data_IF_318879617587
#
_entry.id   IF_318879617587
#
_cell.length_a   1.000
_cell.length_b   1.000
_cell.length_c   1.000
_cell.angle_alpha   90.00
_cell.angle_beta   90.00
_cell.angle_gamma   90.00
#
_symmetry.space_group_name_H-M   'P 1'
#
loop_
_entity.id
_entity.type
_entity.pdbx_description
1 polymer ?
#
# COMPACT_ATOMS: atom_id res chain seq x y z
N UNK A 1 16.77 -12.92 -5.79
CA UNK A 1 16.85 -11.99 -4.11
C UNK A 1 18.14 -12.05 -3.65
N UNK A 2 19.04 -11.14 -3.35
CA UNK A 2 20.42 -10.65 -2.56
C UNK A 2 20.85 -11.56 -1.52
N UNK A 3 19.68 -11.84 -0.60
CA UNK A 3 19.70 -12.62 0.56
C UNK A 3 18.48 -13.61 0.56
N UNK A 4 18.31 -13.83 -0.12
CA UNK A 4 17.40 -15.14 -0.24
C UNK A 4 15.40 -14.68 0.28
N UNK A 5 14.84 -15.88 0.60
CA UNK A 5 13.37 -15.18 1.61
C UNK A 5 13.81 -15.58 3.15
N UNK A 6 13.20 -14.61 3.70
CA UNK A 6 13.11 -14.24 5.18
C UNK A 6 11.93 -14.52 5.43
N UNK A 7 11.61 -15.18 6.49
CA UNK A 7 10.13 -15.43 7.82
C UNK A 7 9.71 -13.59 7.77
N UNK A 8 8.90 -13.39 7.91
CA UNK A 8 8.40 -11.73 8.07
C UNK A 8 7.96 -12.33 9.76
N UNK A 9 7.06 -10.99 10.17
CA UNK A 9 6.52 -11.20 11.02
C UNK A 9 5.06 -12.34 11.15
N UNK A 10 4.53 -12.65 10.48
CA UNK A 10 3.32 -13.77 9.95
C UNK A 10 2.04 -12.91 10.55
N UNK A 11 1.70 -11.82 10.70
CA UNK A 11 0.69 -10.91 11.08
C UNK A 11 0.04 -11.19 9.82
N UNK A 12 -0.14 -11.26 8.63
CA UNK A 12 -0.68 -11.01 7.50
C UNK A 12 -0.38 -12.97 6.12
N UNK A 13 -1.15 -13.53 6.13
CA UNK A 13 -0.80 -14.75 5.22
C UNK A 13 -0.89 -14.10 3.93
N UNK A 14 1.00 -14.64 3.08
CA UNK A 14 1.14 -13.80 1.97
C UNK A 14 2.34 -13.80 1.98
N UNK A 15 3.06 -13.03 0.74
CA UNK A 15 4.49 -12.97 0.71
C UNK A 15 4.49 -11.53 -0.07
N UNK A 16 5.71 -10.87 0.23
CA UNK A 16 6.50 -9.66 -0.10
C UNK A 16 7.24 -10.25 -1.83
N UNK A 17 6.59 -9.79 -2.54
CA UNK A 17 7.30 -10.08 -4.05
C UNK A 17 7.70 -9.27 -4.62
N UNK A 18 8.62 -9.47 -5.96
CA UNK A 18 9.32 -8.45 -6.26
C UNK A 18 8.46 -7.97 -7.28
N UNK A 19 8.26 -6.94 -7.60
CA UNK A 19 7.46 -6.32 -8.88
C UNK A 19 7.85 -6.45 -10.38
N UNK A 20 7.25 -6.97 -11.12
CA UNK A 20 7.91 -7.33 -12.66
C UNK A 20 7.74 -6.07 -13.26
N UNK A 21 9.38 -6.22 -13.87
CA UNK A 21 9.28 -4.62 -15.27
C UNK A 21 8.21 -5.33 -16.28
N UNK A 22 7.63 -4.47 -16.96
CA UNK A 22 6.61 -4.50 -18.14
C UNK A 22 7.37 -2.94 -18.96
N UNK A 23 6.62 -2.97 -20.18
CA UNK A 23 7.14 -2.06 -20.44
C UNK A 23 6.17 -1.02 -20.25
N UNK A 24 5.08 -0.82 -19.48
CA UNK A 24 4.48 0.22 -18.74
C UNK A 24 4.86 0.43 -17.81
N UNK A 25 5.62 -0.65 -16.48
CA UNK A 25 6.11 -0.66 -15.09
C UNK A 25 7.04 -0.63 -14.88
N UNK A 26 7.50 0.31 -14.58
CA UNK A 26 9.04 0.65 -14.00
C UNK A 26 9.28 0.28 -12.56
N UNK A 27 10.38 -0.02 -12.73
CA UNK A 27 10.88 -1.04 -11.29
C UNK A 27 12.33 0.25 -11.06
N UNK A 28 12.53 0.58 -9.70
CA UNK A 28 11.13 0.57 -8.22
C UNK A 28 10.05 1.16 -9.36
N UNK A 29 8.61 1.23 -8.58
CA UNK A 29 7.84 1.92 -8.38
C UNK A 29 8.21 3.05 -7.37
N UNK A 30 8.23 4.38 -8.71
CA UNK A 30 8.65 5.50 -7.97
C UNK A 30 7.91 6.65 -8.28
N UNK A 31 7.21 7.34 -7.09
CA UNK A 31 6.31 9.01 -7.16
C UNK A 31 5.45 8.70 -7.36
N UNK A 32 4.57 9.66 -7.37
CA UNK A 32 3.11 10.23 -7.07
C UNK A 32 1.99 8.93 -7.64
N UNK A 33 1.40 8.21 -6.96
CA UNK A 33 0.56 7.31 -7.65
C UNK A 33 -0.87 7.43 -7.05
N UNK A 34 -1.97 7.52 -7.80
CA UNK A 34 -3.46 7.40 -6.93
C UNK A 34 -3.49 6.29 -6.54
N UNK A 35 -4.35 6.35 -5.21
CA UNK A 35 -4.84 4.86 -4.05
C UNK A 35 -6.19 4.79 -4.56
N UNK A 36 -6.69 3.43 -4.99
CA UNK A 36 -7.77 3.23 -5.31
C UNK A 36 -8.21 2.91 -3.57
N UNK A 37 -8.99 2.72 -3.21
CA UNK A 37 -9.55 2.09 -1.75
C UNK A 37 -10.77 1.11 -2.00
N UNK A 38 -10.57 0.21 -1.69
CA UNK A 38 -11.55 -1.19 -2.16
C UNK A 38 -12.52 -1.46 -1.19
N UNK A 39 -11.85 -1.36 0.11
CA UNK A 39 -12.83 -1.36 1.15
C UNK A 39 -12.44 -0.07 2.01
N UNK A 40 -13.65 0.46 2.72
CA UNK A 40 -13.41 1.54 4.00
C UNK A 40 -12.53 1.36 5.14
N UNK A 41 -11.81 2.42 5.54
CA UNK A 41 -11.24 2.18 6.61
C UNK A 41 -11.10 3.46 7.09
N UNK A 42 -11.12 3.85 8.69
CA UNK A 42 -11.59 5.14 8.52
C UNK A 42 -10.07 6.10 8.81
N UNK A 43 -8.68 5.06 8.55
CA UNK A 43 -7.57 6.18 8.83
C UNK A 43 -7.52 6.58 6.95
N UNK A 44 -7.72 5.39 6.25
CA UNK A 44 -7.91 5.89 4.82
C UNK A 44 -8.89 6.95 4.22
N UNK A 45 -9.71 6.83 4.86
CA UNK A 45 -10.99 7.56 4.33
C UNK A 45 -10.13 9.30 4.55
N UNK A 46 -9.85 9.50 5.09
CA UNK A 46 -9.34 10.69 5.66
C UNK A 46 -8.66 11.60 5.04
N UNK A 47 -8.06 10.43 3.85
CA UNK A 47 -7.49 11.33 2.46
C UNK A 47 -7.92 11.74 1.54
N UNK A 48 -9.19 11.49 1.56
CA UNK A 48 -10.55 11.88 0.61
C UNK A 48 -10.69 10.50 -0.41
N UNK A 49 -11.81 10.69 -1.67
CA UNK A 49 -11.95 9.64 -2.32
C UNK A 49 -10.45 9.42 -3.07
N UNK A 50 -9.82 9.59 -3.60
CA UNK A 50 -9.34 9.54 -4.51
C UNK A 50 -7.54 10.30 -4.55
N UNK A 51 -6.83 9.69 -3.41
CA UNK A 51 -6.00 10.47 -3.06
C UNK A 51 -4.37 10.19 -3.25
N UNK A 52 -3.55 11.04 -3.71
CA UNK A 52 -1.83 10.81 -4.22
C UNK A 52 -1.07 10.44 -2.77
N UNK A 53 -0.47 9.16 -3.09
CA UNK A 53 0.71 8.95 -1.88
C UNK A 53 1.62 8.75 -2.64
N UNK A 54 2.93 9.12 -1.99
CA UNK A 54 4.44 8.98 -2.84
C UNK A 54 4.61 7.58 -2.61
N UNK A 55 4.94 6.74 -3.65
CA UNK A 55 5.64 5.57 -3.76
C UNK A 55 7.34 5.66 -4.08
N UNK A 56 7.49 4.55 -2.98
CA UNK A 56 9.46 3.92 -3.61
C UNK A 56 9.59 2.89 -3.18
N UNK A 57 9.49 1.76 -3.97
CA UNK A 57 9.72 0.48 -3.64
C UNK A 57 9.48 -0.44 -4.92
N UNK A 58 10.56 -1.36 -4.72
CA UNK A 58 10.68 -2.94 -5.96
C UNK A 58 10.05 -4.12 -5.31
N UNK A 59 9.20 -4.19 -4.39
CA UNK A 59 8.67 -5.29 -3.81
C UNK A 59 7.22 -4.40 -3.18
N UNK A 60 6.54 -5.82 -3.32
CA UNK A 60 4.94 -5.53 -2.53
C UNK A 60 4.43 -6.61 -1.89
N UNK A 61 3.58 -6.37 -1.11
CA UNK A 61 2.54 -7.47 -0.22
C UNK A 61 1.96 -8.03 -0.88
N UNK A 62 1.81 -9.55 -1.55
CA UNK A 62 1.18 -10.29 -1.81
C UNK A 62 0.14 -10.93 -0.99
N UNK A 63 -1.10 -10.28 -0.43
CA UNK A 63 -1.85 -11.33 0.27
C UNK A 63 -2.60 -12.11 -0.15
N UNK A 64 -2.74 -13.33 0.54
CA UNK A 64 -3.53 -14.40 0.38
C UNK A 64 -4.64 -14.23 0.35
N UNK A 65 -4.92 -13.43 1.26
CA UNK A 65 -6.38 -13.07 2.03
C UNK A 65 -6.52 -12.07 1.59
N UNK A 66 -7.68 -11.91 0.42
CA UNK A 66 -8.18 -10.50 -0.27
C UNK A 66 -8.98 -9.58 0.78
N UNK A 67 -9.18 -10.04 2.01
CA UNK A 67 -9.86 -9.19 2.94
C UNK A 67 -9.09 -8.87 3.72
N UNK A 68 -7.92 -9.18 3.44
CA UNK A 68 -6.89 -8.43 4.85
C UNK A 68 -6.46 -6.84 3.90
N UNK A 69 -7.09 -6.84 2.30
CA UNK A 69 -6.60 -5.78 1.38
C UNK A 69 -7.31 -4.40 1.46
N UNK A 70 -7.02 -3.37 1.83
CA UNK A 70 -7.60 -1.77 1.97
C UNK A 70 -7.92 -1.05 0.60
N UNK A 71 -6.77 -1.42 -0.02
CA UNK A 71 -6.36 -0.13 -1.26
C UNK A 71 -5.37 -0.72 -2.28
N UNK A 72 -5.51 -0.67 -3.26
CA UNK A 72 -4.37 -0.69 -4.16
C UNK A 72 -3.98 0.89 -5.12
N UNK A 73 -2.87 0.06 -5.53
CA UNK A 73 -2.88 1.13 -7.00
C UNK A 73 -2.90 0.37 -8.07
N UNK A 74 -3.12 1.34 -8.99
CA UNK A 74 -2.43 0.52 -10.56
C UNK A 74 -1.54 1.38 -11.00
N UNK A 75 -0.04 1.05 -11.12
CA UNK A 75 0.63 1.79 -11.86
C UNK A 75 0.26 2.13 -13.18
N UNK A 76 0.55 3.53 -13.77
CA UNK A 76 0.14 3.74 -15.05
C UNK A 76 0.57 2.73 -16.42
N UNK A 77 -0.74 2.12 -16.73
CA UNK A 77 -0.74 1.20 -17.72
C UNK A 77 -0.74 -0.30 -17.45
N UNK A 78 -0.63 -0.71 -16.31
CA UNK A 78 -0.62 -1.96 -15.77
C UNK A 78 -2.13 -2.78 -15.72
N UNK A 79 -2.37 -3.92 -15.97
CA UNK A 79 -3.68 -4.99 -15.59
C UNK A 79 -3.73 -5.05 -14.51
N UNK A 80 -2.58 -5.62 -13.07
CA UNK A 80 -2.48 -6.16 -12.21
C UNK A 80 -2.36 -5.18 -11.23
N UNK A 81 -3.33 -5.23 -10.45
CA UNK A 81 -3.11 -3.95 -9.05
C UNK A 81 -2.06 -4.66 -8.04
N UNK A 82 -1.38 -3.16 -7.49
CA UNK A 82 -0.45 -3.74 -6.41
C UNK A 82 -1.08 -3.23 -5.09
N UNK A 83 -0.91 -4.04 -4.25
CA UNK A 83 -1.87 -3.76 -2.66
C UNK A 83 -0.52 -2.14 -1.80
N UNK A 84 -1.74 -1.56 -1.78
CA UNK A 84 -1.55 -0.47 -1.20
C UNK A 84 -1.24 0.30 0.15
N UNK A 85 -2.52 -0.39 0.69
CA UNK A 85 -2.85 -0.98 2.29
C UNK A 85 -3.39 -2.05 2.43
N UNK A 86 -3.34 -2.45 3.34
CA UNK A 86 -3.20 -3.56 4.12
C UNK A 86 -4.14 -3.42 5.84
N UNK A 87 -5.45 -3.89 6.08
CA UNK A 87 -5.56 -4.01 7.72
C UNK A 87 -6.16 -4.96 8.07
N UNK A 88 -6.01 -6.05 9.30
CA UNK A 88 -6.61 -6.93 9.86
C UNK A 88 -6.56 -6.72 11.47
N UNK A 89 -7.29 -6.95 12.08
CA UNK A 89 -8.07 -6.50 13.53
C UNK A 89 -7.41 -5.39 14.00
N UNK A 90 -6.76 -4.96 14.73
CA UNK A 90 -6.04 -3.85 15.36
C UNK A 90 -4.52 -3.43 14.17
N UNK A 91 -4.19 -4.16 13.12
CA UNK A 91 -3.56 -3.62 12.28
C UNK A 91 -3.85 -3.05 11.46
N UNK A 92 -2.98 -1.64 10.39
CA UNK A 92 -3.01 -0.70 9.60
C UNK A 92 -1.48 -1.15 8.73
N UNK A 93 -1.33 -0.79 7.96
CA UNK A 93 -0.15 -0.84 7.17
C UNK A 93 -0.64 -0.36 5.81
N UNK A 94 0.81 0.28 5.33
CA UNK A 94 0.70 1.16 4.16
C UNK A 94 2.01 1.02 3.13
N UNK A 95 1.90 0.86 2.00
CA UNK A 95 3.00 0.56 1.21
C UNK A 95 3.50 2.12 0.72
N UNK A 96 3.04 3.46 0.89
CA UNK A 96 3.53 4.66 0.53
C UNK A 96 4.13 5.19 1.81
N UNK A 97 4.81 6.38 1.54
CA UNK A 97 5.09 6.96 2.79
C UNK A 97 4.14 8.27 3.08
N UNK A 98 3.34 8.12 3.89
CA UNK A 98 2.42 8.90 4.70
C UNK A 98 3.74 10.45 4.93
N UNK A 99 4.86 10.45 5.18
CA UNK A 99 5.11 11.09 6.06
C UNK A 99 5.45 11.80 4.48
N UNK A 100 5.99 11.29 2.95
CA UNK A 100 6.15 12.46 2.30
C UNK A 100 5.34 12.41 0.99
N UNK A 101 4.28 12.51 1.67
CA UNK A 101 2.88 12.65 0.57
C UNK A 101 1.86 13.84 1.11
N UNK A 102 2.65 14.88 1.32
CA UNK A 102 1.93 16.04 1.51
C UNK A 102 0.90 16.04 2.49
N UNK A 103 -0.17 16.96 2.41
CA UNK A 103 -1.82 17.10 3.05
C UNK A 103 -2.56 16.26 3.07
N UNK A 104 -2.08 14.84 2.24
CA UNK A 104 -2.91 13.74 2.04
C UNK A 104 -2.01 12.89 2.99
N UNK A 105 -0.86 12.63 3.04
CA UNK A 105 -0.41 12.14 3.78
C UNK A 105 -0.28 12.18 5.46
N UNK A 106 -0.14 13.75 5.85
CA UNK A 106 -0.48 14.74 6.80
C UNK A 106 -2.20 13.97 7.42
N UNK A 107 -3.03 14.25 7.01
CA UNK A 107 -4.15 13.64 7.09
C UNK A 107 -4.59 12.27 7.72
N UNK A 108 -3.49 11.23 6.75
CA UNK A 108 -3.35 9.62 7.18
C UNK A 108 -3.33 9.65 8.24
N UNK A 109 -1.78 10.39 8.95
CA UNK A 109 -1.29 10.54 9.83
C UNK A 109 -1.85 10.92 11.00
N UNK A 110 -2.70 12.32 10.82
CA UNK A 110 -3.47 12.86 11.77
C UNK A 110 -4.54 11.50 12.35
N UNK A 111 -5.49 11.01 11.24
CA UNK A 111 -6.43 9.77 11.30
C UNK A 111 -5.96 8.86 11.90
N UNK A 112 -4.72 8.00 11.95
CA UNK A 112 -3.82 6.80 12.56
C UNK A 112 -3.81 7.58 13.94
N UNK A 113 -3.46 8.86 14.42
CA UNK A 113 -3.30 9.01 15.74
C UNK A 113 -4.49 8.81 16.47
N UNK A 114 -5.45 9.26 15.87
CA UNK A 114 -6.69 9.51 16.57
C UNK A 114 -7.64 8.03 16.94
N UNK A 115 -6.91 6.97 15.91
CA UNK A 115 -7.83 5.68 16.07
C UNK A 115 -7.79 5.01 16.78
N UNK A 116 -8.66 4.36 17.23
CA UNK A 116 -9.05 3.09 18.16
C UNK A 116 -9.61 2.70 17.81
N UNK A 117 -8.99 0.96 17.57
CA UNK A 117 -9.09 -0.13 16.74
C UNK A 117 -10.28 -0.91 17.88
#
# INVERSE_FOLDING_TARGET
EEFGPVQGLDWLSGRVVRLQRTAERKVPNMGWCPVQTLRPHPVLAASGEKPYFYFVHSYYAQCEDLDDTLAIICPEGDEEPITAAVAKNALIAVQFHPEKSSASGLKLLEAFCRWTP
#
